data_IF_796809185029
#
_entry.id   IF_796809185029
#
_cell.length_a   1.000
_cell.length_b   1.000
_cell.length_c   1.000
_cell.angle_alpha   90.00
_cell.angle_beta   90.00
_cell.angle_gamma   90.00
#
_symmetry.space_group_name_H-M   'P 1'
#
loop_
_entity.id
_entity.type
_entity.pdbx_description
1 polymer ?
#
# COMPACT_ATOMS: atom_id res chain seq x y z
N UNK A 1 53.69 -20.90 8.84
CA UNK A 1 52.26 -21.06 9.18
C UNK A 1 51.52 -19.98 9.99
N UNK A 2 50.53 -19.26 9.56
CA UNK A 2 49.45 -19.39 10.07
C UNK A 2 48.71 -19.26 11.06
N UNK A 3 48.03 -18.34 11.39
CA UNK A 3 46.79 -17.63 10.94
C UNK A 3 46.46 -16.56 11.07
N UNK A 4 46.06 -15.65 10.37
CA UNK A 4 45.31 -14.25 10.93
C UNK A 4 43.70 -14.81 11.18
N UNK A 5 43.50 -13.42 12.23
CA UNK A 5 42.15 -13.65 12.86
C UNK A 5 41.99 -12.14 13.23
N UNK A 6 41.57 -11.87 11.60
CA UNK A 6 40.80 -10.12 10.98
C UNK A 6 39.39 -10.43 11.99
N UNK A 7 39.11 -9.68 12.59
CA UNK A 7 37.85 -9.23 13.09
C UNK A 7 37.21 -7.87 12.25
N UNK A 8 36.12 -8.71 11.12
CA UNK A 8 35.27 -8.22 10.43
C UNK A 8 34.34 -7.90 11.34
N UNK A 9 34.01 -6.92 12.16
CA UNK A 9 33.01 -6.23 12.59
C UNK A 9 32.10 -6.33 11.28
N UNK A 10 31.34 -6.94 10.83
CA UNK A 10 30.14 -6.25 9.37
C UNK A 10 29.40 -5.18 10.09
N UNK A 11 29.50 -3.98 9.98
CA UNK A 11 28.50 -2.98 9.80
C UNK A 11 27.29 -3.10 9.44
N UNK A 12 26.49 -4.01 9.76
CA UNK A 12 25.30 -3.95 9.43
C UNK A 12 24.64 -3.05 9.59
N UNK A 13 24.53 -1.51 9.14
CA UNK A 13 23.91 -0.52 9.09
C UNK A 13 22.32 -0.80 8.04
N UNK A 14 21.24 -1.30 9.37
CA UNK A 14 20.08 -1.35 9.12
C UNK A 14 19.39 -0.31 8.76
N UNK A 15 19.91 0.13 7.42
CA UNK A 15 19.34 1.49 7.13
C UNK A 15 17.01 1.07 7.24
N UNK A 16 17.01 1.13 8.42
CA UNK A 16 15.50 1.55 8.76
C UNK A 16 15.28 2.88 7.90
N UNK A 17 15.41 2.88 6.44
CA UNK A 17 14.35 3.72 5.77
C UNK A 17 13.07 3.89 6.72
N UNK A 18 12.79 5.24 7.43
CA UNK A 18 11.68 5.20 8.29
C UNK A 18 10.41 5.51 6.83
N UNK A 19 9.78 4.53 6.02
CA UNK A 19 8.89 4.17 5.13
C UNK A 19 7.76 5.53 6.02
N UNK A 20 8.03 6.57 5.76
CA UNK A 20 7.07 7.51 5.93
C UNK A 20 5.24 6.60 5.92
N UNK A 21 4.66 5.94 7.45
CA UNK A 21 3.29 5.34 6.74
C UNK A 21 2.38 6.38 6.55
N UNK A 22 2.35 6.52 5.34
CA UNK A 22 1.50 7.08 4.69
C UNK A 22 0.40 6.03 4.48
N UNK A 23 -0.86 7.14 5.63
CA UNK A 23 -2.47 7.14 4.70
C UNK A 23 -2.17 7.58 3.60
N UNK A 24 -3.23 7.25 2.47
CA UNK A 24 -3.64 7.93 1.41
C UNK A 24 -4.20 9.58 1.83
N UNK A 25 -3.31 10.20 1.81
CA UNK A 25 -4.27 11.53 2.28
C UNK A 25 -5.20 11.88 0.66
N UNK A 26 -6.19 12.90 1.18
CA UNK A 26 -7.08 13.11 0.43
C UNK A 26 -6.19 13.90 -0.75
N UNK A 27 -6.49 13.68 -2.05
CA UNK A 27 -6.10 14.48 -2.91
C UNK A 27 -4.59 14.26 -3.77
N UNK A 28 -4.06 13.71 -2.31
CA UNK A 28 -2.00 12.99 -3.12
C UNK A 28 -2.40 13.17 -4.02
N UNK A 29 -0.83 13.09 -4.59
CA UNK A 29 -0.59 12.60 -6.11
C UNK A 29 0.40 11.64 -5.70
N UNK A 30 -0.85 10.33 -6.59
CA UNK A 30 0.23 9.05 -7.10
C UNK A 30 0.32 8.77 -8.58
N UNK A 31 1.35 8.07 -8.57
CA UNK A 31 2.57 8.08 -10.20
C UNK A 31 2.20 6.78 -10.27
N UNK A 32 1.48 6.58 -11.98
CA UNK A 32 1.29 5.36 -12.45
C UNK A 32 2.71 4.45 -12.83
N UNK A 33 3.01 4.01 -12.14
CA UNK A 33 3.86 3.00 -12.76
C UNK A 33 4.66 2.43 -11.17
N UNK A 34 4.51 3.46 -9.63
CA UNK A 34 5.09 2.92 -8.77
C UNK A 34 4.25 2.62 -7.59
N UNK A 35 5.13 1.98 -6.95
CA UNK A 35 4.26 1.72 -6.01
C UNK A 35 4.25 2.72 -4.44
N UNK A 36 2.87 2.32 -4.08
CA UNK A 36 2.31 3.09 -2.68
C UNK A 36 2.04 2.03 -1.79
N UNK A 37 2.74 2.89 -0.46
CA UNK A 37 2.35 2.21 0.88
C UNK A 37 0.72 3.06 1.55
N UNK A 38 0.12 2.21 1.60
CA UNK A 38 -0.96 2.26 2.22
C UNK A 38 -1.47 1.46 3.78
N UNK A 39 -1.69 2.38 4.53
CA UNK A 39 -1.79 2.08 5.89
C UNK A 39 -3.32 1.70 6.32
N UNK A 40 -3.69 0.70 6.95
CA UNK A 40 -5.11 0.57 7.66
C UNK A 40 -4.75 0.22 8.80
N UNK A 41 -5.93 0.99 9.73
CA UNK A 41 -5.85 1.22 11.70
C UNK A 41 -7.06 -0.03 12.03
N UNK A 42 -6.42 -0.37 13.07
CA UNK A 42 -7.31 -1.12 13.63
C UNK A 42 -7.21 -2.77 14.56
N UNK A 43 -7.90 -3.22 15.08
CA UNK A 43 -8.07 -3.95 15.57
C UNK A 43 -8.40 -5.57 14.70
N UNK A 44 -7.65 -6.28 14.31
CA UNK A 44 -8.49 -6.68 13.40
C UNK A 44 -8.43 -8.84 13.60
N UNK A 45 -9.48 -9.23 13.53
CA UNK A 45 -9.57 -10.82 13.60
C UNK A 45 -8.55 -11.38 12.54
N UNK A 46 -8.11 -12.62 13.19
CA UNK A 46 -7.46 -13.52 11.60
C UNK A 46 -7.88 -14.16 10.33
N UNK A 47 -9.44 -13.61 10.14
CA UNK A 47 -10.34 -14.14 9.15
C UNK A 47 -10.16 -12.52 8.18
N UNK A 48 -9.83 -11.59 9.27
CA UNK A 48 -10.56 -10.13 8.67
C UNK A 48 -9.89 -9.87 7.19
N UNK A 49 -10.18 -9.26 6.42
CA UNK A 49 -9.09 -9.03 4.73
C UNK A 49 -9.40 -7.60 4.74
N UNK A 50 -8.36 -7.16 3.32
CA UNK A 50 -8.62 -5.97 3.15
C UNK A 50 -8.40 -6.16 1.54
N UNK A 51 -9.07 -5.60 0.89
CA UNK A 51 -9.06 -5.57 -0.99
C UNK A 51 -9.32 -3.83 -0.94
N UNK A 52 -8.20 -3.06 -2.16
CA UNK A 52 -8.11 -2.40 -2.64
C UNK A 52 -8.04 -2.30 -3.76
N UNK A 53 -8.79 -1.20 -4.47
CA UNK A 53 -8.92 -0.87 -6.09
C UNK A 53 -9.28 0.33 -6.18
N UNK A 54 -9.11 1.12 -7.52
CA UNK A 54 -9.41 2.22 -8.38
C UNK A 54 -11.45 1.75 -8.59
N UNK A 55 -12.14 2.94 -7.69
CA UNK A 55 -13.58 2.44 -8.01
C UNK A 55 -13.96 2.49 -9.53
N UNK A 56 -13.09 3.32 -10.13
CA UNK A 56 -12.66 3.26 -11.90
C UNK A 56 -12.56 1.86 -12.57
N UNK A 57 -11.96 1.15 -12.06
CA UNK A 57 -11.40 -0.27 -12.61
C UNK A 57 -11.37 -1.18 -11.16
N UNK A 58 -12.80 -2.01 -10.97
CA UNK A 58 -13.14 -2.48 -9.79
C UNK A 58 -12.37 -3.90 -10.09
N UNK A 59 -12.54 -4.60 -11.28
CA UNK A 59 -11.99 -5.77 -11.94
C UNK A 59 -10.58 -6.09 -11.31
N UNK A 60 -9.53 -4.64 -11.19
CA UNK A 60 -8.04 -4.55 -11.27
C UNK A 60 -7.91 -4.83 -9.27
N UNK A 61 -7.58 -4.96 -8.65
CA UNK A 61 -7.36 -5.54 -7.25
C UNK A 61 -5.94 -5.21 -7.70
N UNK A 62 -5.77 -3.69 -6.65
CA UNK A 62 -4.21 -3.25 -6.68
C UNK A 62 -3.29 -3.92 -5.36
N UNK A 63 -4.17 -4.01 -4.22
CA UNK A 63 -3.27 -4.97 -3.55
C UNK A 63 -4.68 -5.54 -2.63
N UNK A 64 -4.31 -6.01 -1.48
CA UNK A 64 -5.43 -6.98 -0.81
C UNK A 64 -4.72 -8.10 0.28
N UNK A 65 -5.44 -8.76 0.98
CA UNK A 65 -4.79 -10.07 2.00
C UNK A 65 -5.21 -9.89 3.26
N UNK A 66 -4.86 -10.67 4.13
CA UNK A 66 -5.16 -10.58 5.47
C UNK A 66 -5.34 -9.10 6.52
N UNK A 67 -5.65 -8.60 6.96
CA UNK A 67 -6.28 -7.44 7.65
C UNK A 67 -5.39 -6.92 9.02
N UNK A 68 -4.92 -8.22 8.78
CA UNK A 68 -3.86 -8.10 10.32
C UNK A 68 -2.46 -7.90 9.55
N UNK A 69 -1.99 -7.93 8.89
CA UNK A 69 -0.72 -7.38 7.65
C UNK A 69 -0.92 -5.57 8.44
N UNK A 70 -1.75 -5.20 8.18
CA UNK A 70 -1.72 -3.36 8.21
C UNK A 70 -1.44 -2.31 7.23
N UNK A 71 -0.52 -2.52 6.86
CA UNK A 71 0.56 -2.25 5.91
C UNK A 71 0.60 -2.74 4.46
N UNK A 72 -0.37 -2.26 3.28
CA UNK A 72 -0.35 -3.05 1.93
C UNK A 72 0.56 -1.81 0.98
N UNK A 73 1.48 -2.82 0.64
CA UNK A 73 1.68 -2.72 -1.26
C UNK A 73 1.32 -2.12 -2.30
N UNK A 74 0.60 -0.94 -2.79
CA UNK A 74 0.19 -0.79 -3.59
C UNK A 74 0.71 -0.27 -5.07
N UNK A 75 1.14 -1.11 -6.01
CA UNK A 75 0.82 -0.91 -7.37
C UNK A 75 0.02 -0.41 -8.23
N UNK A 76 1.06 0.78 -8.39
CA UNK A 76 -0.40 1.80 -9.58
C UNK A 76 -0.01 1.27 -10.67
N UNK A 77 -0.84 0.75 -11.64
CA UNK A 77 -0.80 0.23 -12.84
C UNK A 77 -0.14 1.47 -14.07
N UNK A 78 0.31 1.36 -14.83
CA UNK A 78 1.04 2.69 -15.66
C UNK A 78 -0.39 3.02 -16.46
N UNK A 79 -1.12 2.81 -16.63
CA UNK A 79 -1.95 3.05 -17.71
C UNK A 79 -3.04 3.97 -16.46
N UNK A 80 -3.11 3.93 -15.37
CA UNK A 80 -4.11 4.66 -14.35
C UNK A 80 -3.99 5.97 -14.80
N UNK A 81 -4.98 6.95 -14.51
CA UNK A 81 -4.93 8.05 -14.71
C UNK A 81 -6.15 9.11 -14.53
N UNK A 82 -6.40 9.83 -13.29
CA UNK A 82 -7.45 10.38 -13.01
C UNK A 82 -7.82 11.48 -13.93
N UNK A 83 -9.37 11.41 -14.09
CA UNK A 83 -10.15 11.71 -15.17
C UNK A 83 -9.76 13.46 -15.17
N UNK A 84 -9.65 14.04 -16.58
CA UNK A 84 -9.65 15.59 -16.37
C UNK A 84 -10.19 16.26 -15.59
N UNK A 85 -9.57 17.24 -14.69
CA UNK A 85 -10.17 18.18 -13.76
C UNK A 85 -10.57 16.97 -12.47
N UNK A 86 -10.33 15.70 -12.49
CA UNK A 86 -11.33 15.13 -11.66
C UNK A 86 -9.77 14.49 -10.66
N UNK A 87 -10.16 13.87 -9.88
CA UNK A 87 -9.35 12.72 -8.63
C UNK A 87 -10.17 10.97 -8.67
N UNK A 88 -9.12 10.51 -9.02
CA UNK A 88 -9.32 8.68 -8.62
C UNK A 88 -9.77 7.94 -7.40
N UNK A 89 -10.72 7.55 -7.60
CA UNK A 89 -11.87 7.08 -6.34
C UNK A 89 -11.01 5.75 -5.50
N UNK A 90 -9.59 5.95 -4.48
CA UNK A 90 -9.21 4.41 -4.09
C UNK A 90 -9.97 3.83 -2.79
N UNK A 91 -10.51 2.72 -3.12
CA UNK A 91 -11.74 2.03 -2.44
C UNK A 91 -10.70 0.85 -1.74
N UNK A 92 -10.99 1.10 -0.63
CA UNK A 92 -10.65 -0.09 0.02
C UNK A 92 -11.83 -0.67 1.31
N UNK A 93 -11.78 -1.89 0.78
CA UNK A 93 -12.80 -2.86 1.20
C UNK A 93 -12.25 -3.50 2.19
N UNK A 94 -12.89 -3.65 3.90
CA UNK A 94 -12.99 -3.91 4.82
C UNK A 94 -13.94 -5.61 5.16
N UNK A 95 -13.02 -6.75 4.65
CA UNK A 95 -14.35 -8.06 5.47
C UNK A 95 -13.52 -7.92 6.76
N UNK A 96 -14.74 -8.90 7.24
CA UNK A 96 -14.88 -9.11 8.69
C UNK A 96 -15.32 -10.16 8.43
N UNK A 97 -14.75 -11.80 9.36
CA UNK A 97 -14.52 -13.10 8.72
C UNK A 97 -15.87 -13.31 7.04
N UNK A 98 -14.91 -12.77 6.05
CA UNK A 98 -15.29 -12.96 4.67
C UNK A 98 -16.83 -12.46 4.85
N UNK A 99 -17.07 -11.48 5.11
CA UNK A 99 -18.18 -10.77 5.21
C UNK A 99 -18.00 -9.44 5.28
N UNK A 100 -18.44 -8.46 3.99
CA UNK A 100 -18.45 -6.87 4.08
C UNK A 100 -19.01 -6.40 5.22
N UNK A 101 -18.06 -5.89 5.61
CA UNK A 101 -17.90 -4.96 6.80
C UNK A 101 -17.99 -3.39 6.90
N UNK A 102 -16.93 -3.11 6.14
CA UNK A 102 -16.75 -1.72 5.70
C UNK A 102 -16.08 -1.26 4.48
N UNK A 103 -16.48 0.11 4.00
CA UNK A 103 -15.45 0.57 2.72
C UNK A 103 -15.30 1.70 2.87
N UNK A 104 -14.09 1.74 2.85
CA UNK A 104 -13.60 3.27 2.89
C UNK A 104 -12.79 3.70 1.84
N UNK A 105 -13.20 4.84 1.54
CA UNK A 105 -13.32 5.73 0.16
C UNK A 105 -11.64 6.95 0.51
N UNK A 106 -10.79 7.31 -0.34
CA UNK A 106 -9.97 8.12 -0.82
C UNK A 106 -10.03 8.50 -2.26
N UNK A 107 -9.46 10.10 -2.73
CA UNK A 107 -9.87 10.44 -3.57
C UNK A 107 -8.10 11.09 -3.39
N UNK A 108 -7.59 10.61 -4.75
CA UNK A 108 -6.10 10.82 -4.93
C UNK A 108 -5.92 11.28 -6.46
N UNK A 109 -4.95 11.66 -6.79
CA UNK A 109 -4.92 12.46 -7.87
C UNK A 109 -3.37 11.42 -8.47
N UNK A 110 -4.46 10.44 -9.66
CA UNK A 110 -3.66 9.57 -10.19
C UNK A 110 -2.83 10.70 -11.44
N UNK A 111 -1.39 10.47 -11.57
CA UNK A 111 -0.69 10.96 -12.88
C UNK A 111 0.31 10.15 -13.62
N UNK A 112 0.26 10.31 -14.94
CA UNK A 112 1.47 9.45 -15.66
C UNK A 112 2.72 10.11 -15.62
N UNK A 113 3.52 9.74 -16.15
CA UNK A 113 4.82 10.23 -16.01
C UNK A 113 5.19 11.04 -17.68
#
# INVERSE_FOLDING_TARGET
>A
MKLVSTVLLFCSILFVVAADIIKPHPYQVWRAGTTQTVQIEGDFHEEDTIAIFFNEDRDALLAGGPASQKVFEVYVPWEAKSPAGKYSELVVVHRYQYYLNNVETVWVNVTTH
#
